data_IF_761178765052
#
_entry.id   IF_761178765052
#
_cell.length_a   1.000
_cell.length_b   1.000
_cell.length_c   1.000
_cell.angle_alpha   90.00
_cell.angle_beta   90.00
_cell.angle_gamma   90.00
#
_symmetry.space_group_name_H-M   'P 1'
#
loop_
_entity.id
_entity.type
_entity.pdbx_description
1 polymer ?
#
# COMPACT_ATOMS: atom_id res chain seq x y z
N UNK A 1 -5.85 35.46 13.74
CA UNK A 1 -6.76 34.48 12.62
C UNK A 1 -8.30 34.81 13.44
N UNK A 2 -9.04 35.87 12.73
CA UNK A 2 -10.56 35.64 12.79
C UNK A 2 -10.93 34.14 13.27
N UNK A 3 -11.57 33.79 14.71
CA UNK A 3 -12.46 33.29 15.50
C UNK A 3 -13.81 33.06 14.18
N UNK A 4 -14.27 32.47 13.78
CA UNK A 4 -15.68 32.71 13.19
C UNK A 4 -16.50 32.83 14.57
N UNK A 5 -17.41 33.52 14.40
CA UNK A 5 -17.79 34.52 15.38
C UNK A 5 -19.25 33.65 15.81
N UNK A 6 -19.46 32.61 15.34
CA UNK A 6 -20.40 31.21 15.94
C UNK A 6 -20.40 30.29 16.29
N UNK A 7 -18.60 29.93 16.42
CA UNK A 7 -18.71 28.48 16.37
C UNK A 7 -18.84 27.55 15.54
N UNK A 8 -18.60 27.72 14.61
CA UNK A 8 -19.44 26.43 12.68
C UNK A 8 -18.57 25.11 12.97
N UNK A 9 -18.94 24.58 12.12
CA UNK A 9 -18.58 23.14 11.78
C UNK A 9 -16.65 23.44 11.58
N UNK A 10 -15.97 22.93 11.47
CA UNK A 10 -14.65 22.59 11.19
C UNK A 10 -14.16 21.63 10.14
N UNK A 11 -14.28 21.01 8.74
CA UNK A 11 -14.07 20.26 8.45
C UNK A 11 -12.23 19.38 8.18
N UNK A 12 -11.90 18.89 8.36
CA UNK A 12 -10.43 18.01 7.69
C UNK A 12 -10.57 16.83 7.10
N UNK A 13 -9.84 16.68 5.85
CA UNK A 13 -10.07 15.84 5.39
C UNK A 13 -8.81 14.67 4.81
N UNK A 14 -8.70 13.51 4.58
CA UNK A 14 -7.40 12.65 4.48
C UNK A 14 -7.56 10.94 4.61
N UNK A 15 -6.71 10.24 4.17
CA UNK A 15 -6.86 8.88 4.71
C UNK A 15 -6.98 8.57 5.56
N UNK A 16 -5.85 8.83 6.23
CA UNK A 16 -5.44 8.32 7.77
C UNK A 16 -4.92 7.32 7.73
N UNK A 17 -4.47 6.35 6.89
CA UNK A 17 -3.80 5.22 7.08
C UNK A 17 -2.52 5.10 6.92
N UNK A 18 -2.36 4.06 7.88
CA UNK A 18 -2.33 4.12 9.29
C UNK A 18 -2.67 5.40 9.72
N UNK A 19 -3.66 5.66 11.36
CA UNK A 19 -3.30 6.77 12.22
C UNK A 19 -2.15 6.99 12.68
N UNK A 20 -1.90 7.93 12.99
CA UNK A 20 -0.97 8.55 13.73
C UNK A 20 -0.71 9.83 14.50
N UNK A 21 0.19 10.38 15.13
CA UNK A 21 0.67 10.99 16.28
C UNK A 21 0.18 12.77 15.55
N UNK A 22 0.32 12.46 13.94
CA UNK A 22 0.44 13.29 13.66
C UNK A 22 -0.59 14.15 13.60
N UNK A 23 -2.13 12.94 12.96
CA UNK A 23 -3.62 13.12 12.99
C UNK A 23 -4.07 13.66 14.06
N UNK A 24 -3.61 13.18 15.45
CA UNK A 24 -4.32 13.69 16.32
C UNK A 24 -3.81 14.71 16.49
N UNK A 25 -2.58 15.61 16.42
CA UNK A 25 -1.69 16.71 16.69
C UNK A 25 -3.10 17.84 15.48
N UNK A 26 -3.18 17.30 14.69
CA UNK A 26 -3.82 17.87 13.55
C UNK A 26 -5.67 18.38 13.84
N UNK A 27 -6.22 17.04 14.45
CA UNK A 27 -7.37 17.22 14.70
C UNK A 27 -7.74 17.97 16.09
N UNK A 28 -6.28 17.96 16.84
CA UNK A 28 -6.65 19.18 18.06
C UNK A 28 -6.46 20.49 17.72
N UNK A 29 -5.62 20.60 16.54
CA UNK A 29 -5.71 22.03 16.17
C UNK A 29 -6.55 22.55 15.54
N UNK A 30 -7.30 21.40 14.42
CA UNK A 30 -8.70 22.07 13.82
C UNK A 30 -9.78 22.35 14.75
N UNK A 31 -10.06 21.35 15.93
CA UNK A 31 -10.92 21.59 16.78
C UNK A 31 -11.05 23.26 17.76
N UNK A 32 -9.68 23.74 17.35
CA UNK A 32 -9.37 25.34 17.96
C UNK A 32 -10.47 25.76 17.01
N UNK A 33 -10.17 25.85 16.38
CA UNK A 33 -11.15 26.76 15.19
C UNK A 33 -12.49 27.19 15.15
N UNK A 34 -13.37 25.98 15.68
CA UNK A 34 -14.59 25.78 16.04
C UNK A 34 -15.20 24.72 17.02
N UNK A 35 -16.69 24.62 16.99
CA UNK A 35 -17.26 23.85 17.97
C UNK A 35 -16.95 22.19 17.67
N UNK A 36 -17.27 22.20 16.56
CA UNK A 36 -17.63 20.58 16.29
C UNK A 36 -15.95 20.60 14.63
N UNK A 37 -15.90 19.55 14.85
CA UNK A 37 -14.68 18.49 13.89
C UNK A 37 -15.15 17.78 13.18
N UNK A 38 -15.51 17.94 11.99
CA UNK A 38 -16.02 16.41 11.15
C UNK A 38 -14.55 15.91 10.15
N UNK A 39 -14.31 15.16 10.12
CA UNK A 39 -13.32 14.14 9.38
C UNK A 39 -13.94 13.93 8.02
N UNK A 40 -13.82 14.27 6.86
CA UNK A 40 -14.11 13.38 5.56
C UNK A 40 -13.24 12.76 5.57
N UNK A 41 -13.06 11.45 5.42
CA UNK A 41 -12.93 9.98 5.48
C UNK A 41 -12.55 9.46 3.81
N UNK A 42 -11.79 9.94 3.36
CA UNK A 42 -11.55 8.92 2.19
C UNK A 42 -11.40 7.26 2.19
N UNK A 43 -12.68 6.94 1.21
CA UNK A 43 -12.69 5.55 1.50
C UNK A 43 -11.53 4.25 1.21
N UNK A 44 -11.71 2.85 0.68
CA UNK A 44 -10.90 1.92 0.76
C UNK A 44 -10.53 2.08 -0.68
N UNK A 45 -11.61 2.37 -1.82
CA UNK A 45 -11.31 2.43 -3.16
C UNK A 45 -10.14 3.36 -3.52
N UNK A 46 -10.41 5.05 -2.74
CA UNK A 46 -9.77 6.18 -3.18
C UNK A 46 -8.36 5.80 -2.24
N UNK A 47 -8.16 4.97 -1.35
CA UNK A 47 -6.93 4.24 -0.83
C UNK A 47 -5.90 3.56 -1.61
N UNK A 48 -6.95 2.59 -2.14
CA UNK A 48 -6.40 1.85 -3.45
C UNK A 48 -5.72 2.24 -4.81
N UNK A 49 -6.39 3.27 -5.25
CA UNK A 49 -6.11 3.97 -6.77
C UNK A 49 -5.15 4.75 -5.85
N UNK A 50 -4.78 5.25 -4.61
CA UNK A 50 -3.53 6.34 -4.43
C UNK A 50 -2.49 5.35 -4.34
N UNK A 51 -2.16 4.63 -3.43
CA UNK A 51 -1.36 3.60 -3.05
C UNK A 51 -1.44 2.24 -3.46
N UNK A 52 -2.12 1.60 -3.97
CA UNK A 52 -2.03 0.31 -4.22
C UNK A 52 -2.41 -0.98 -3.17
N UNK A 53 -2.91 0.03 -2.03
CA UNK A 53 -3.25 -1.24 -0.42
C UNK A 53 -4.04 0.01 -0.01
N UNK A 54 -4.35 -0.74 1.55
CA UNK A 54 -5.39 -0.60 2.69
C UNK A 54 -5.09 -0.88 3.67
N UNK A 55 -4.17 -0.28 4.75
CA UNK A 55 -3.60 -0.81 5.76
C UNK A 55 -4.40 -0.77 6.65
N UNK A 56 -5.88 -0.05 7.25
CA UNK A 56 -6.55 -0.01 7.84
C UNK A 56 -7.74 -0.16 6.93
N UNK A 57 -8.94 -0.67 7.30
CA UNK A 57 -10.28 -0.83 6.35
C UNK A 57 -10.71 1.12 7.02
N UNK A 58 -11.65 1.21 5.99
CA UNK A 58 -12.50 2.52 6.28
C UNK A 58 -13.32 2.74 7.38
N UNK A 59 -13.75 1.26 7.86
CA UNK A 59 -14.64 0.98 9.10
C UNK A 59 -13.47 1.27 9.79
N UNK A 60 -12.81 0.35 9.93
CA UNK A 60 -11.84 0.49 10.93
C UNK A 60 -10.96 1.85 11.38
N UNK A 61 -10.31 2.75 10.25
CA UNK A 61 -10.20 4.09 10.26
C UNK A 61 -11.47 5.32 10.73
N UNK A 62 -12.67 4.64 10.72
CA UNK A 62 -13.63 5.26 11.15
C UNK A 62 -13.82 5.22 12.60
N UNK A 63 -14.15 4.09 13.18
CA UNK A 63 -14.23 3.94 14.10
C UNK A 63 -12.94 4.31 15.16
N UNK A 64 -11.32 4.33 14.74
CA UNK A 64 -10.30 4.79 15.83
C UNK A 64 -10.74 6.49 15.70
N UNK A 65 -10.95 7.08 14.58
CA UNK A 65 -11.47 8.66 14.75
C UNK A 65 -12.15 8.94 15.34
N UNK A 66 -13.36 8.03 15.65
CA UNK A 66 -14.30 8.51 16.87
C UNK A 66 -14.02 8.43 18.36
N UNK A 67 -13.31 7.21 18.28
CA UNK A 67 -12.95 7.11 19.98
C UNK A 67 -11.76 7.93 20.19
N UNK A 68 -11.25 8.73 19.70
CA UNK A 68 -10.24 9.31 19.63
C UNK A 68 -10.96 11.28 20.56
N UNK A 69 -12.20 10.98 20.33
CA UNK A 69 -12.85 12.50 21.35
C UNK A 69 -12.52 13.62 20.49
N UNK A 70 -11.91 13.75 20.24
CA UNK A 70 -11.30 15.06 19.06
C UNK A 70 -12.26 15.03 18.11
N UNK A 71 -12.68 13.67 17.37
CA UNK A 71 -13.43 13.97 16.35
C UNK A 71 -15.34 13.68 16.53
N UNK A 72 -15.79 15.12 16.09
CA UNK A 72 -17.25 15.25 16.60
C UNK A 72 -18.32 14.11 15.44
N UNK A 73 -17.88 13.95 14.13
CA UNK A 73 -18.16 13.30 13.28
C UNK A 73 -17.23 12.74 11.82
N UNK A 74 -17.74 11.55 11.21
CA UNK A 74 -16.82 11.07 10.90
C UNK A 74 -17.92 10.85 9.07
N UNK A 75 -17.76 11.64 7.97
CA UNK A 75 -18.20 11.25 6.81
C UNK A 75 -16.88 10.52 5.67
N UNK A 76 -17.58 9.68 5.21
CA UNK A 76 -17.11 8.58 4.47
C UNK A 76 -17.01 9.10 2.66
N UNK A 77 -16.07 9.27 2.42
CA UNK A 77 -16.16 9.66 0.93
C UNK A 77 -17.02 8.34 -0.20
N UNK A 78 -17.60 9.24 -0.85
CA UNK A 78 -18.81 8.33 -2.12
C UNK A 78 -17.36 7.71 -3.10
N UNK A 79 -16.54 7.56 -3.32
CA UNK A 79 -15.55 7.39 -4.28
C UNK A 79 -15.95 5.72 -4.75
N UNK A 80 -16.36 5.78 -6.29
CA UNK A 80 -15.93 4.11 -6.80
C UNK A 80 -14.91 3.41 -7.05
N UNK A 81 -14.87 2.72 -7.50
CA UNK A 81 -13.68 1.58 -7.92
C UNK A 81 -13.05 2.63 -9.46
N UNK A 82 -11.91 2.93 -9.59
CA UNK A 82 -11.44 3.87 -10.49
C UNK A 82 -12.13 4.95 -10.20
N UNK A 83 -12.64 5.56 -9.79
CA UNK A 83 -13.13 7.45 -9.47
C UNK A 83 -12.56 8.02 -9.94
N UNK A 84 -13.13 8.86 -10.98
CA UNK A 84 -11.72 9.51 -12.09
C UNK A 84 -12.03 10.98 -11.14
N UNK A 85 -12.89 11.65 -10.08
CA UNK A 85 -12.62 12.31 -9.08
C UNK A 85 -11.84 12.08 -8.14
N UNK A 86 -11.14 13.18 -7.32
CA UNK A 86 -10.42 12.49 -6.99
C UNK A 86 -10.29 13.52 -4.94
N UNK A 87 -11.18 14.55 -5.29
CA UNK A 87 -10.93 15.08 -4.60
C UNK A 87 -12.41 14.93 -3.49
N UNK A 88 -12.64 15.64 -2.60
CA UNK A 88 -13.75 15.44 -1.28
C UNK A 88 -15.07 16.28 -1.69
N UNK A 89 -15.23 17.12 -2.75
CA UNK A 89 -15.91 17.93 -3.38
C UNK A 89 -17.20 17.48 -2.90
N UNK A 90 -17.99 16.61 -3.34
CA UNK A 90 -19.17 15.82 -3.18
C UNK A 90 -19.59 15.85 -1.82
N UNK A 91 -18.33 15.60 -0.76
CA UNK A 91 -18.96 15.26 0.87
C UNK A 91 -18.47 16.72 1.46
N UNK A 92 -17.95 17.96 0.38
CA UNK A 92 -17.44 18.65 1.02
C UNK A 92 -19.10 19.91 0.93
N UNK A 93 -19.35 19.10 -0.14
CA UNK A 93 -20.71 20.38 -0.52
C UNK A 93 -22.07 19.64 0.73
N UNK A 94 -21.70 18.37 1.09
CA UNK A 94 -22.94 18.08 1.76
C UNK A 94 -22.97 18.39 3.39
N UNK A 95 -21.43 18.92 4.14
CA UNK A 95 -21.20 18.84 4.88
C UNK A 95 -21.24 20.72 5.10
N UNK A 96 -20.51 21.09 3.79
CA UNK A 96 -20.90 22.57 4.09
C UNK A 96 -19.98 23.31 5.80
N UNK A 97 -19.18 23.06 5.96
CA UNK A 97 -18.27 23.22 7.15
C UNK A 97 -18.19 25.22 7.26
N UNK A 98 -18.01 25.88 7.83
CA UNK A 98 -17.72 26.84 8.46
C UNK A 98 -15.96 27.38 7.63
N UNK A 99 -15.36 26.25 8.09
CA UNK A 99 -14.19 26.07 8.07
C UNK A 99 -13.39 24.76 7.79
N UNK A 100 -12.62 25.16 6.26
CA UNK A 100 -11.82 23.48 5.70
C UNK A 100 -10.70 23.44 6.13
N UNK A 101 -9.85 22.85 7.41
CA UNK A 101 -8.52 22.87 7.54
C UNK A 101 -8.01 21.54 7.14
N UNK A 102 -6.78 22.24 6.44
CA UNK A 102 -5.85 21.27 5.48
C UNK A 102 -4.98 21.32 6.37
N UNK A 103 -4.70 19.83 6.66
CA UNK A 103 -3.10 19.59 7.26
C UNK A 103 -1.76 19.18 6.02
N UNK A 104 -0.61 19.30 6.35
CA UNK A 104 0.97 19.25 6.02
C UNK A 104 0.63 20.63 4.84
N UNK A 105 2.14 19.71 3.70
CA UNK A 105 2.22 20.39 2.56
C UNK A 105 1.33 20.71 1.24
N UNK A 106 0.31 21.00 2.06
CA UNK A 106 -0.94 21.33 1.23
C UNK A 106 -1.33 22.92 1.37
N UNK A 107 -0.72 23.61 0.39
CA UNK A 107 -0.64 24.63 -0.02
C UNK A 107 -2.11 25.18 -1.31
N UNK A 108 -1.87 26.70 -1.45
CA UNK A 108 -2.83 27.07 -2.36
C UNK A 108 -2.98 26.29 -3.88
N UNK A 109 -1.44 26.13 -4.22
CA UNK A 109 -1.97 25.46 -5.96
C UNK A 109 -2.32 23.86 -5.77
N UNK A 110 -2.50 22.95 -4.99
CA UNK A 110 -2.82 21.89 -4.99
C UNK A 110 -4.55 21.53 -3.97
N UNK A 111 -4.68 21.88 -3.74
CA UNK A 111 -5.94 21.92 -3.68
C UNK A 111 -7.34 21.55 -4.49
N UNK A 112 -7.55 20.88 -4.78
CA UNK A 112 -8.84 20.67 -5.55
C UNK A 112 -9.95 21.55 -4.70
N UNK A 113 -10.20 21.67 -4.21
CA UNK A 113 -12.03 21.72 -3.13
C UNK A 113 -11.77 23.44 -2.91
N UNK A 114 -10.61 24.36 -3.69
CA UNK A 114 -10.57 25.46 -3.67
C UNK A 114 -11.34 26.30 -4.15
N UNK A 115 -11.78 25.72 -5.37
CA UNK A 115 -13.30 26.88 -6.14
C UNK A 115 -14.29 26.62 -5.63
N UNK A 116 -14.88 25.04 -4.86
CA UNK A 116 -15.90 25.00 -4.26
C UNK A 116 -15.91 25.59 -3.05
N UNK A 117 -14.80 25.72 -2.13
CA UNK A 117 -14.60 26.63 -0.47
C UNK A 117 -15.23 28.28 -1.36
N UNK A 118 -14.54 28.50 -2.35
CA UNK A 118 -14.26 29.71 -2.79
C UNK A 118 -16.12 30.21 -2.85
N UNK A 119 -16.96 28.95 -3.71
CA UNK A 119 -18.32 29.27 -4.16
C UNK A 119 -19.44 29.19 -3.12
N UNK A 120 -18.64 28.30 -1.87
CA UNK A 120 -19.70 28.38 -0.56
C UNK A 120 -19.70 28.64 0.44
N UNK A 121 -18.55 29.86 0.51
CA UNK A 121 -18.20 30.98 1.43
C UNK A 121 -16.91 29.93 2.10
N UNK A 122 -16.77 28.76 2.21
CA UNK A 122 -16.11 27.92 3.34
C UNK A 122 -14.61 28.70 3.38
N UNK A 123 -14.47 29.04 4.66
CA UNK A 123 -12.79 29.62 5.36
C UNK A 123 -11.68 28.21 4.86
N UNK A 124 -11.07 28.33 3.93
CA UNK A 124 -10.05 27.39 4.15
C UNK A 124 -8.70 28.01 4.65
N UNK A 125 -7.85 26.81 5.81
CA UNK A 125 -6.77 26.91 6.88
C UNK A 125 -5.66 25.97 6.70
N UNK A 126 -4.71 26.53 6.45
CA UNK A 126 -3.23 25.50 5.93
C UNK A 126 -2.97 25.22 7.17
N UNK A 127 -2.03 24.42 6.83
CA UNK A 127 -0.82 24.33 7.55
C UNK A 127 -1.20 23.98 9.10
N UNK A 128 -2.09 23.34 9.13
CA UNK A 128 -2.83 22.97 10.82
C UNK A 128 -2.25 22.03 11.50
N UNK A 129 -1.07 22.14 12.37
CA UNK A 129 -0.81 21.02 12.82
C UNK A 129 0.52 21.44 13.11
N UNK A 130 1.23 21.83 14.84
CA UNK A 130 2.35 22.33 15.32
C UNK A 130 3.66 21.13 15.44
N UNK A 131 4.81 21.10 14.93
CA UNK A 131 5.66 20.58 15.06
C UNK A 131 6.32 19.89 13.58
N UNK A 132 5.99 20.18 12.58
CA UNK A 132 6.40 19.66 11.48
C UNK A 132 6.08 18.58 11.29
N UNK A 133 6.56 17.44 9.93
CA UNK A 133 6.11 16.44 9.28
C UNK A 133 6.65 15.20 10.33
N UNK A 134 6.75 15.03 11.82
CA UNK A 134 7.57 14.47 12.57
C UNK A 134 7.86 12.98 11.90
N UNK A 135 6.20 12.25 11.33
CA UNK A 135 6.00 11.32 11.24
C UNK A 135 4.71 11.31 9.92
N UNK A 136 5.01 10.05 9.49
CA UNK A 136 3.91 9.92 8.59
C UNK A 136 3.14 8.63 8.36
N UNK A 137 1.97 8.42 7.48
CA UNK A 137 1.78 6.97 7.18
C UNK A 137 2.42 6.22 6.32
N UNK A 138 3.04 6.97 5.44
CA UNK A 138 4.05 6.11 4.54
C UNK A 138 5.09 5.80 5.59
N UNK A 139 5.74 6.17 6.44
CA UNK A 139 6.44 5.46 7.25
C UNK A 139 6.37 4.72 8.03
N UNK A 140 5.63 4.60 8.52
CA UNK A 140 4.57 3.75 9.39
C UNK A 140 4.63 2.06 8.74
N UNK A 141 4.37 2.63 7.12
CA UNK A 141 4.03 1.40 6.57
C UNK A 141 5.22 0.71 5.88
N UNK A 142 6.44 1.80 5.75
CA UNK A 142 7.63 1.91 5.01
C UNK A 142 8.06 0.33 5.91
N UNK A 143 8.19 0.44 6.75
CA UNK A 143 9.24 -0.01 7.70
C UNK A 143 8.26 -1.89 7.98
N UNK A 144 6.94 -1.66 7.41
CA UNK A 144 6.33 -3.23 7.62
C UNK A 144 6.26 -3.80 5.96
N UNK A 145 6.46 -2.83 4.92
CA UNK A 145 6.90 -2.80 3.54
C UNK A 145 8.20 -4.06 3.80
N UNK A 146 9.15 -3.50 4.28
CA UNK A 146 10.81 -4.46 4.06
C UNK A 146 10.71 -5.50 4.64
N UNK A 147 9.59 -6.15 4.99
CA UNK A 147 9.02 -7.82 5.33
C UNK A 147 8.66 -8.73 4.62
N UNK A 148 8.01 -7.28 3.70
CA UNK A 148 7.46 -7.92 2.18
C UNK A 148 6.16 -9.34 2.34
N UNK A 149 5.46 -9.61 1.45
CA UNK A 149 4.10 -9.84 1.91
C UNK A 149 4.15 -11.76 1.47
N UNK A 150 3.90 -12.41 2.92
CA UNK A 150 3.93 -13.65 2.81
C UNK A 150 3.10 -14.92 2.48
N UNK A 151 3.78 -15.80 1.88
CA UNK A 151 2.22 -16.56 1.03
C UNK A 151 3.14 -18.03 1.41
N UNK A 152 2.65 -18.86 2.42
CA UNK A 152 2.79 -20.26 2.64
C UNK A 152 2.28 -21.09 1.46
N UNK A 153 3.03 -22.24 1.25
CA UNK A 153 2.60 -23.58 0.26
C UNK A 153 2.83 -24.81 0.59
N UNK A 154 2.78 -25.54 0.45
CA UNK A 154 3.06 -27.11 0.88
C UNK A 154 4.58 -27.51 0.57
N UNK A 155 5.15 -26.68 -0.40
CA UNK A 155 6.46 -26.92 -0.65
C UNK A 155 7.33 -25.99 0.25
N UNK A 156 7.17 -24.99 1.06
CA UNK A 156 7.46 -24.08 1.50
C UNK A 156 6.85 -22.79 1.69
N UNK A 157 7.54 -21.71 0.75
CA UNK A 157 6.62 -19.95 0.93
C UNK A 157 7.81 -19.27 0.13
N UNK A 158 6.94 -18.24 -0.12
CA UNK A 158 7.66 -16.74 -0.56
C UNK A 158 7.24 -16.10 0.01
N UNK A 159 8.15 -15.00 0.14
CA UNK A 159 8.14 -13.55 0.15
C UNK A 159 8.12 -12.56 -0.86
N UNK A 160 7.24 -11.92 -0.87
CA UNK A 160 7.81 -10.84 -1.78
C UNK A 160 8.37 -9.54 -1.53
N UNK A 161 9.04 -9.08 -1.63
CA UNK A 161 10.52 -8.01 -1.23
C UNK A 161 9.51 -6.56 -2.37
N UNK A 162 9.40 -6.83 -3.45
CA UNK A 162 10.05 -5.29 -4.21
C UNK A 162 8.72 -6.34 -5.19
N UNK A 163 7.45 -5.06 -5.76
CA UNK A 163 6.80 -4.77 -7.01
C UNK A 163 7.14 -4.00 -8.01
N UNK A 164 7.48 -3.46 -9.17
CA UNK A 164 7.84 -2.51 -10.31
C UNK A 164 6.93 -3.01 -11.27
N UNK A 165 7.21 -1.95 -11.64
CA UNK A 165 6.73 -1.97 -13.40
C UNK A 165 7.18 -3.03 -14.20
N UNK A 166 8.78 -3.20 -13.81
CA UNK A 166 9.38 -3.83 -14.60
C UNK A 166 10.44 -4.97 -14.25
N UNK A 167 10.03 -5.10 -12.64
CA UNK A 167 10.49 -6.00 -11.87
C UNK A 167 10.30 -6.84 -10.77
N UNK A 168 10.43 -7.60 -10.38
CA UNK A 168 10.15 -8.41 -9.24
C UNK A 168 11.06 -9.04 -8.32
N UNK A 169 11.40 -8.50 -6.76
CA UNK A 169 12.37 -9.01 -6.26
C UNK A 169 11.29 -10.35 -4.90
N UNK A 170 11.75 -11.46 -4.81
CA UNK A 170 11.19 -12.42 -4.09
C UNK A 170 12.27 -13.32 -3.08
N UNK A 171 11.84 -13.79 -2.08
CA UNK A 171 12.88 -14.66 -1.80
C UNK A 171 11.84 -16.05 -1.65
N UNK A 172 12.65 -16.98 -2.41
CA UNK A 172 11.45 -18.47 -2.20
C UNK A 172 12.17 -19.49 -1.31
N UNK A 173 11.55 -20.23 -0.67
CA UNK A 173 12.34 -21.16 0.51
C UNK A 173 11.63 -22.30 0.13
N UNK A 174 12.54 -23.73 -0.19
CA UNK A 174 12.09 -24.67 -0.50
C UNK A 174 12.04 -25.51 0.88
N UNK A 175 10.93 -26.25 1.37
CA UNK A 175 11.48 -27.52 2.39
C UNK A 175 11.99 -28.42 1.81
N UNK A 176 12.75 -29.62 2.57
CA UNK A 176 13.05 -30.87 2.35
C UNK A 176 12.51 -31.67 1.68
N UNK A 177 13.07 -32.07 0.42
CA UNK A 177 12.14 -32.97 -0.38
C UNK A 177 11.27 -32.12 -1.44
N UNK A 178 11.17 -30.94 -0.96
CA UNK A 178 10.09 -30.67 -1.71
C UNK A 178 10.44 -30.01 -2.77
N UNK A 179 9.49 -29.45 -4.04
CA UNK A 179 9.98 -28.57 -5.30
C UNK A 179 8.10 -27.64 -5.88
N UNK A 180 9.09 -27.18 -6.41
CA UNK A 180 7.91 -25.99 -7.17
C UNK A 180 7.84 -26.57 -8.50
N UNK A 181 6.44 -26.06 -9.07
CA UNK A 181 6.27 -26.64 -10.64
C UNK A 181 6.86 -26.70 -11.22
N UNK A 182 7.37 -27.25 -12.15
CA UNK A 182 7.90 -27.30 -13.82
C UNK A 182 7.02 -25.65 -14.73
N UNK A 183 7.66 -24.86 -14.89
CA UNK A 183 7.18 -23.76 -15.07
C UNK A 183 8.11 -22.91 -16.35
N UNK A 184 7.64 -21.90 -16.81
CA UNK A 184 7.70 -21.20 -17.56
C UNK A 184 7.34 -20.05 -17.90
N UNK A 185 8.20 -18.72 -17.36
CA UNK A 185 7.33 -17.12 -18.38
C UNK A 185 7.50 -16.49 -19.54
N UNK A 186 6.42 -16.16 -19.92
CA UNK A 186 6.38 -15.26 -21.30
C UNK A 186 7.00 -14.03 -21.29
N UNK A 187 6.61 -13.16 -20.18
CA UNK A 187 7.25 -11.72 -20.25
C UNK A 187 8.44 -11.29 -19.51
N UNK A 188 9.07 -12.26 -18.95
CA UNK A 188 10.08 -12.06 -17.69
C UNK A 188 11.37 -12.89 -17.74
N UNK A 189 12.66 -12.49 -17.97
CA UNK A 189 13.45 -13.07 -17.39
C UNK A 189 14.18 -13.55 -15.31
N UNK A 190 14.18 -14.23 -15.07
CA UNK A 190 14.85 -14.10 -13.97
C UNK A 190 16.35 -14.71 -13.38
N UNK A 191 16.89 -13.89 -12.04
CA UNK A 191 18.40 -14.56 -11.60
C UNK A 191 17.75 -15.06 -10.34
N UNK A 192 18.14 -15.76 -10.24
CA UNK A 192 18.19 -16.84 -9.05
C UNK A 192 19.43 -16.76 -8.25
N UNK A 193 19.48 -16.27 -6.82
CA UNK A 193 20.74 -16.54 -5.91
C UNK A 193 20.28 -17.04 -4.92
N UNK A 194 21.43 -18.51 -4.32
CA UNK A 194 21.26 -19.13 -3.46
C UNK A 194 21.59 -18.37 -2.22
N UNK A 195 20.77 -17.97 -1.48
CA UNK A 195 21.33 -17.48 -0.31
C UNK A 195 21.19 -17.90 1.09
N UNK A 196 20.53 -19.43 1.19
CA UNK A 196 20.68 -20.13 2.20
C UNK A 196 20.49 -21.92 1.91
N UNK A 197 21.20 -22.59 2.35
CA UNK A 197 21.02 -24.00 2.10
C UNK A 197 21.50 -24.20 0.99
N UNK A 198 21.14 -25.58 0.27
CA UNK A 198 21.72 -26.37 -0.93
C UNK A 198 19.88 -26.24 -1.66
N UNK A 199 19.70 -25.73 -3.10
CA UNK A 199 18.90 -25.85 -4.12
C UNK A 199 19.34 -26.47 -5.29
N UNK A 200 18.14 -27.09 -5.90
CA UNK A 200 18.62 -27.85 -7.13
C UNK A 200 17.46 -26.98 -7.94
N UNK A 201 17.94 -26.22 -8.80
CA UNK A 201 17.54 -25.24 -10.16
C UNK A 201 17.22 -26.37 -11.76
N UNK A 202 16.54 -26.76 -12.07
CA UNK A 202 16.36 -27.45 -12.68
C UNK A 202 15.85 -26.52 -13.95
N UNK A 203 17.11 -26.13 -15.20
CA UNK A 203 16.35 -25.20 -16.40
C UNK A 203 16.63 -25.73 -17.98
N UNK A 204 16.05 -25.67 -18.35
CA UNK A 204 15.74 -26.71 -19.61
C UNK A 204 15.87 -28.16 -19.18
N UNK A 205 16.77 -28.62 -20.40
CA UNK A 205 17.20 -30.21 -20.25
C UNK A 205 18.44 -30.16 -18.83
N UNK A 206 18.87 -29.11 -18.32
CA UNK A 206 19.77 -29.74 -17.19
C UNK A 206 19.51 -29.23 -15.43
N UNK A 207 20.09 -29.96 -15.57
CA UNK A 207 19.49 -29.84 -13.62
C UNK A 207 21.33 -29.33 -12.55
N UNK A 208 21.34 -28.07 -11.99
CA UNK A 208 22.56 -27.87 -11.27
C UNK A 208 21.88 -27.36 -9.77
N UNK A 209 23.09 -27.98 -8.84
CA UNK A 209 23.02 -27.92 -7.52
C UNK A 209 23.82 -26.56 -7.40
N UNK A 210 22.98 -25.67 -6.23
CA UNK A 210 23.30 -24.13 -5.92
C UNK A 210 23.36 -24.37 -4.40
N UNK A 211 24.69 -23.92 -4.25
CA UNK A 211 24.99 -23.54 -2.74
C UNK A 211 24.69 -22.17 -2.51
N UNK A 212 24.86 -21.88 -1.12
CA UNK A 212 25.08 -20.19 -0.39
C UNK A 212 25.98 -19.93 -1.19
N UNK A 213 25.52 -18.56 -1.83
CA UNK A 213 26.60 -17.61 -2.86
C UNK A 213 26.17 -17.56 -4.68
N UNK A 214 26.27 -19.06 -4.52
CA UNK A 214 25.74 -19.43 -6.17
C UNK A 214 24.32 -18.67 -6.55
N UNK A 215 24.55 -18.78 -7.63
CA UNK A 215 23.49 -17.99 -8.85
C UNK A 215 23.33 -18.67 -10.38
N UNK A 216 22.14 -18.31 -10.90
CA UNK A 216 21.57 -18.82 -12.20
C UNK A 216 20.79 -17.89 -12.76
N UNK A 217 20.63 -17.71 -13.94
CA UNK A 217 20.08 -17.03 -14.70
C UNK A 217 19.19 -18.01 -15.89
N UNK A 218 17.72 -17.57 -15.66
CA UNK A 218 16.68 -18.32 -16.39
C UNK A 218 16.30 -17.52 -17.60
N UNK A 219 16.53 -17.76 -18.45
CA UNK A 219 15.89 -16.96 -19.87
C UNK A 219 14.18 -17.30 -19.83
N UNK A 220 13.68 -15.86 -20.67
CA UNK A 220 12.10 -16.47 -20.67
C UNK A 220 11.67 -17.20 -22.00
N UNK A 221 10.80 -17.85 -21.58
CA UNK A 221 10.63 -19.47 -22.43
C UNK A 221 10.95 -20.34 -21.92
N UNK A 222 12.05 -20.48 -21.05
CA UNK A 222 12.90 -21.62 -20.26
C UNK A 222 11.93 -22.56 -19.68
N UNK A 223 11.62 -23.86 -19.79
CA UNK A 223 11.25 -24.62 -18.64
C UNK A 223 12.01 -24.28 -17.65
N UNK A 224 11.67 -24.65 -16.21
CA UNK A 224 12.52 -24.64 -15.21
C UNK A 224 11.68 -25.06 -13.93
N UNK A 225 12.68 -25.62 -12.54
CA UNK A 225 12.19 -26.04 -11.31
C UNK A 225 12.52 -25.61 -10.11
N UNK A 226 12.26 -25.36 -9.34
CA UNK A 226 13.18 -25.41 -8.08
C UNK A 226 13.08 -26.26 -7.23
N UNK A 227 13.85 -26.68 -6.67
CA UNK A 227 13.81 -27.79 -5.80
C UNK A 227 14.47 -27.95 -4.09
N UNK A 228 14.27 -28.64 -3.51
CA UNK A 228 15.66 -29.31 -2.55
C UNK A 228 15.53 -30.37 -1.68
N UNK A 229 16.92 -31.08 -1.56
CA UNK A 229 16.71 -32.18 -0.44
C UNK A 229 16.73 -32.14 0.92
N UNK A 230 17.57 -31.29 1.05
CA UNK A 230 17.97 -30.61 2.55
C UNK A 230 16.81 -29.18 3.35
N UNK A 231 16.21 -28.42 2.34
CA UNK A 231 15.86 -27.27 2.25
C UNK A 231 16.89 -26.18 2.13
N UNK A 232 16.01 -25.39 1.67
CA UNK A 232 17.02 -23.71 1.06
C UNK A 232 16.09 -22.92 0.51
N UNK A 233 16.87 -21.37 0.75
CA UNK A 233 16.35 -20.64 0.05
C UNK A 233 17.06 -19.64 -1.65
N UNK A 234 16.11 -19.39 -1.95
CA UNK A 234 16.83 -18.21 -3.39
C UNK A 234 16.46 -16.96 -3.50
N UNK A 235 17.15 -15.89 -3.64
CA UNK A 235 16.62 -14.46 -3.79
C UNK A 235 16.43 -15.01 -5.51
N UNK A 236 14.76 -14.27 -6.04
CA UNK A 236 14.57 -14.73 -6.56
C UNK A 236 14.50 -12.96 -7.51
N UNK A 237 15.47 -11.89 -8.73
CA UNK A 237 15.10 -11.20 -8.93
C UNK A 237 14.61 -11.12 -10.27
N UNK A 238 13.60 -11.40 -11.13
CA UNK A 238 12.44 -10.95 -12.24
C UNK A 238 12.72 -9.96 -12.83
N UNK A 239 12.94 -10.14 -14.25
CA UNK A 239 12.87 -8.58 -14.94
C UNK A 239 12.25 -8.72 -16.29
N UNK A 240 11.78 -8.14 -16.54
CA UNK A 240 10.68 -7.71 -17.77
C UNK A 240 8.93 -7.32 -17.51
N UNK A 241 8.04 -7.87 -18.37
CA UNK A 241 6.77 -7.50 -18.00
C UNK A 241 6.43 -8.89 -16.63
N UNK A 242 6.40 -8.23 -15.62
CA UNK A 242 6.22 -9.52 -14.55
C UNK A 242 4.94 -9.40 -14.19
N UNK A 243 4.14 -10.37 -14.70
CA UNK A 243 2.54 -10.52 -14.43
C UNK A 243 2.41 -12.00 -13.92
N UNK A 244 1.58 -12.30 -12.70
CA UNK A 244 1.46 -13.37 -12.63
C UNK A 244 0.45 -14.32 -14.14
N UNK A 245 0.06 -13.98 -14.85
CA UNK A 245 -0.75 -14.70 -15.90
C UNK A 245 0.43 -14.54 -17.30
N UNK A 246 1.61 -14.41 -16.76
CA UNK A 246 3.44 -14.80 -17.64
C UNK A 246 3.06 -16.03 -17.15
N UNK A 247 2.97 -16.92 -16.45
CA UNK A 247 3.02 -18.20 -16.09
C UNK A 247 2.63 -19.43 -16.67
N UNK A 248 3.27 -20.03 -17.14
CA UNK A 248 3.14 -21.67 -17.82
C UNK A 248 3.33 -22.78 -16.98
N UNK A 249 2.37 -23.45 -16.93
CA UNK A 249 2.30 -24.65 -15.58
C UNK A 249 2.52 -26.10 -16.30
N UNK A 250 3.55 -26.49 -16.35
CA UNK A 250 3.75 -27.54 -17.19
C UNK A 250 3.67 -29.13 -16.37
N UNK A 251 4.21 -29.34 -14.79
CA UNK A 251 3.63 -30.34 -14.05
C UNK A 251 4.14 -29.53 -12.49
N UNK A 252 2.65 -30.06 -11.64
CA UNK A 252 2.53 -29.54 -10.04
C UNK A 252 2.15 -31.14 -9.41
N UNK A 253 3.41 -30.90 -8.79
CA UNK A 253 2.90 -32.09 -7.73
C UNK A 253 1.90 -31.64 -6.84
N UNK A 254 1.57 -30.42 -6.59
CA UNK A 254 0.06 -30.25 -6.09
C UNK A 254 -1.19 -30.10 -6.65
N UNK A 255 -0.82 -29.95 -7.90
CA UNK A 255 -2.27 -30.37 -8.79
C UNK A 255 -3.04 -28.82 -9.40
N UNK A 256 -2.19 -27.91 -8.99
CA UNK A 256 -2.44 -26.44 -9.31
C UNK A 256 -2.32 -26.41 -10.95
N UNK A 257 -3.33 -26.20 -11.54
CA UNK A 257 -3.58 -26.00 -12.75
C UNK A 257 -3.13 -24.43 -13.19
#
# INVERSE_FOLDING_TARGET
>A
MKKTKDGGVVAVSGGFDPIHIGHVRMFKNAKKLGKKLVVILNNDNWLMTKKGFVFMTQNERKEILLETGLVDKVVITSHTENDPDRSVNRELAAVKPAIFANGGDRGRDNTPEMELCKKLGIEMVFSVGKGGKMQSSSWLTDKTSMQGIKVERPWGKMVTHVTAANYWVKTITVKPNEELSLQSHTGRDELWVCVTGTVIAEIGSEKKKLREGDFIFVAKGTKHRLSSKEGGAIVEVALGNCREEDIIRYEDKYGRT
#
